data_IF_376391486975
#
_entry.id   IF_376391486975
#
_cell.length_a   1.000
_cell.length_b   1.000
_cell.length_c   1.000
_cell.angle_alpha   90.00
_cell.angle_beta   90.00
_cell.angle_gamma   90.00
#
_symmetry.space_group_name_H-M   'P 1'
#
loop_
_entity.id
_entity.type
_entity.pdbx_description
1 polymer ?
#
# COMPACT_ATOMS: atom_id res chain seq x y z
N UNK A 1 -1.41 -9.49 -68.03
CA UNK A 1 -0.71 -8.75 -66.99
C UNK A 1 -0.18 -9.52 -65.80
N UNK A 2 1.18 -9.91 -66.18
CA UNK A 2 1.65 -11.17 -65.39
C UNK A 2 2.83 -10.37 -63.99
N UNK A 3 1.90 -10.46 -62.93
CA UNK A 3 2.82 -9.44 -61.75
C UNK A 3 3.54 -10.28 -61.13
N UNK A 4 5.44 -9.91 -61.75
CA UNK A 4 6.19 -10.23 -61.00
C UNK A 4 6.71 -10.38 -59.75
N UNK A 5 6.69 -11.24 -58.49
CA UNK A 5 6.59 -11.42 -57.27
C UNK A 5 8.45 -11.25 -57.34
N UNK A 6 8.70 -10.51 -56.70
CA UNK A 6 10.49 -9.97 -56.47
C UNK A 6 10.53 -10.57 -55.06
N UNK A 7 11.69 -11.90 -55.36
CA UNK A 7 11.73 -13.24 -54.64
C UNK A 7 13.18 -12.59 -53.39
N UNK A 8 13.49 -11.53 -53.98
CA UNK A 8 14.37 -11.60 -53.02
C UNK A 8 14.59 -10.06 -51.88
N UNK A 9 13.59 -9.98 -50.69
CA UNK A 9 14.08 -9.58 -49.97
C UNK A 9 14.67 -10.45 -48.94
N UNK A 10 16.45 -10.07 -48.74
CA UNK A 10 16.98 -10.41 -48.37
C UNK A 10 16.70 -10.00 -46.55
N UNK A 11 16.17 -11.48 -45.60
CA UNK A 11 16.74 -11.03 -44.57
C UNK A 11 17.72 -10.71 -43.79
N UNK A 12 18.07 -9.57 -43.59
CA UNK A 12 19.40 -8.71 -42.69
C UNK A 12 19.62 -9.64 -41.66
N UNK A 13 19.93 -10.92 -41.30
CA UNK A 13 20.28 -11.49 -39.87
C UNK A 13 20.73 -10.49 -38.76
N UNK A 14 20.57 -10.33 -37.51
CA UNK A 14 21.23 -9.23 -36.52
C UNK A 14 22.54 -10.32 -36.24
N UNK A 15 23.70 -9.54 -35.82
CA UNK A 15 25.03 -9.94 -35.44
C UNK A 15 25.16 -9.94 -34.14
N UNK A 16 26.03 -11.09 -33.92
CA UNK A 16 25.72 -10.95 -32.36
C UNK A 16 26.13 -10.01 -31.23
N UNK A 17 27.28 -9.33 -32.45
CA UNK A 17 27.82 -8.00 -32.02
C UNK A 17 26.52 -6.59 -31.23
N UNK A 18 25.49 -6.50 -32.16
CA UNK A 18 24.34 -5.89 -32.19
C UNK A 18 23.20 -6.52 -30.90
N UNK A 19 23.34 -7.69 -31.07
CA UNK A 19 22.45 -8.34 -29.68
C UNK A 19 23.49 -7.67 -28.47
N UNK A 20 24.10 -8.08 -28.48
CA UNK A 20 25.47 -7.32 -27.08
C UNK A 20 25.21 -6.17 -26.65
N UNK A 21 24.81 -4.81 -27.51
CA UNK A 21 24.94 -3.79 -27.38
C UNK A 21 23.23 -3.36 -26.81
N UNK A 22 22.72 -4.42 -27.43
CA UNK A 22 21.65 -3.74 -26.82
C UNK A 22 20.79 -4.46 -25.57
N UNK A 23 21.52 -5.73 -25.46
CA UNK A 23 21.62 -6.08 -23.78
C UNK A 23 21.64 -5.30 -23.10
N UNK A 24 23.01 -4.83 -22.99
CA UNK A 24 23.94 -3.63 -22.16
C UNK A 24 23.12 -2.59 -22.01
N UNK A 25 22.59 -1.64 -22.82
CA UNK A 25 21.50 -1.04 -22.83
C UNK A 25 20.16 -0.97 -22.25
N UNK A 26 19.44 -2.17 -22.64
CA UNK A 26 18.42 -2.83 -21.74
C UNK A 26 19.15 -2.85 -20.44
N UNK A 27 19.86 -3.47 -20.20
CA UNK A 27 20.58 -3.64 -18.30
C UNK A 27 20.68 -2.58 -17.48
N UNK A 28 20.97 -1.53 -18.37
CA UNK A 28 21.67 -0.27 -17.75
C UNK A 28 20.43 0.80 -17.83
N UNK A 29 19.33 0.69 -18.57
CA UNK A 29 18.00 1.19 -18.15
C UNK A 29 16.98 0.30 -17.36
N UNK A 30 17.02 -0.78 -17.11
CA UNK A 30 16.75 -1.70 -15.92
C UNK A 30 17.46 -1.43 -14.66
N UNK A 31 18.19 -1.43 -14.56
CA UNK A 31 18.95 -0.76 -13.46
C UNK A 31 18.81 0.52 -12.73
N UNK A 32 18.16 1.65 -13.52
CA UNK A 32 17.58 2.81 -12.97
C UNK A 32 15.98 2.72 -13.47
N UNK A 33 15.25 1.91 -13.86
CA UNK A 33 13.56 1.72 -13.58
C UNK A 33 13.39 0.93 -12.45
N UNK A 34 14.15 0.16 -11.74
CA UNK A 34 14.13 -0.92 -10.88
C UNK A 34 13.72 -0.34 -9.53
N UNK A 35 14.33 0.79 -8.96
CA UNK A 35 14.33 1.18 -7.53
C UNK A 35 12.86 2.18 -7.82
N UNK A 36 12.28 2.86 -8.34
CA UNK A 36 11.51 3.43 -8.73
C UNK A 36 10.09 3.17 -9.27
N UNK A 37 10.31 1.49 -10.04
CA UNK A 37 8.84 0.66 -9.85
C UNK A 37 8.55 -0.04 -8.22
N UNK A 38 9.95 -0.51 -7.72
CA UNK A 38 9.58 -0.70 -5.96
C UNK A 38 8.80 0.25 -5.63
N UNK A 39 8.85 1.59 -5.73
CA UNK A 39 8.48 2.88 -4.37
C UNK A 39 7.42 2.65 -5.10
N UNK A 40 7.00 2.60 -6.45
CA UNK A 40 5.29 2.82 -6.85
C UNK A 40 4.35 1.36 -6.46
N UNK A 41 5.22 0.09 -6.71
CA UNK A 41 4.00 -0.62 -6.05
C UNK A 41 4.10 -0.73 -4.65
N UNK A 42 4.90 -0.08 -3.68
CA UNK A 42 5.11 -0.04 -2.25
C UNK A 42 3.93 1.43 -2.14
N UNK A 43 3.88 1.93 -2.65
CA UNK A 43 2.84 3.07 -2.76
C UNK A 43 1.71 2.73 -2.96
N UNK A 44 1.23 1.76 -3.84
CA UNK A 44 -0.05 1.17 -4.15
C UNK A 44 -0.39 0.31 -3.08
N UNK A 45 0.73 -0.40 -2.47
CA UNK A 45 0.15 -1.44 -1.32
C UNK A 45 -0.86 -0.81 0.12
N UNK A 46 0.29 0.58 0.23
CA UNK A 46 -0.27 1.23 1.53
C UNK A 46 -1.71 1.82 1.22
N UNK A 47 -2.00 1.97 -0.41
CA UNK A 47 -3.48 2.33 -0.57
C UNK A 47 -4.74 1.26 0.34
N UNK A 48 -4.48 -0.08 0.15
CA UNK A 48 -4.75 -1.08 0.98
C UNK A 48 -4.66 -0.76 2.19
N UNK A 49 -3.90 -0.11 3.16
CA UNK A 49 -4.24 0.08 4.27
C UNK A 49 -4.75 1.53 4.54
N UNK A 50 -5.05 2.42 4.01
CA UNK A 50 -5.41 3.83 4.19
C UNK A 50 -6.90 3.03 3.62
N UNK A 51 -7.14 2.82 2.85
CA UNK A 51 -8.80 1.85 2.30
C UNK A 51 -9.36 1.04 3.30
N UNK A 52 -8.76 0.33 4.38
CA UNK A 52 -9.16 -0.33 5.33
C UNK A 52 -9.21 0.52 6.86
N UNK A 53 -8.38 1.79 6.92
CA UNK A 53 -8.52 2.48 8.08
C UNK A 53 -9.64 3.51 8.08
N UNK A 54 -9.84 3.87 6.53
CA UNK A 54 -10.87 4.67 6.46
C UNK A 54 -12.25 3.87 6.40
N UNK A 55 -12.33 2.53 6.19
CA UNK A 55 -13.71 1.69 6.40
C UNK A 55 -13.71 1.61 8.00
N UNK A 56 -12.88 1.39 8.71
CA UNK A 56 -12.74 1.43 10.09
C UNK A 56 -13.56 2.72 11.15
N UNK A 57 -12.80 3.84 10.31
CA UNK A 57 -13.65 5.33 10.74
C UNK A 57 -14.50 5.27 10.46
N UNK A 58 -15.22 5.23 9.35
CA UNK A 58 -16.90 5.00 8.74
C UNK A 58 -17.27 4.68 9.82
N UNK A 59 -17.19 2.73 9.81
CA UNK A 59 -17.88 2.44 10.95
C UNK A 59 -17.97 2.33 12.23
N UNK A 60 -16.79 3.16 12.87
CA UNK A 60 -17.13 3.50 14.04
C UNK A 60 -18.03 4.71 14.32
N UNK A 61 -18.06 5.61 13.08
CA UNK A 61 -18.88 6.60 13.47
C UNK A 61 -20.51 6.21 13.47
N UNK A 62 -20.73 5.34 12.74
CA UNK A 62 -22.00 4.71 12.31
C UNK A 62 -22.42 3.57 13.64
N UNK A 63 -21.30 3.39 14.13
CA UNK A 63 -21.37 2.63 15.57
C UNK A 63 -22.10 3.81 16.62
N UNK A 64 -21.20 5.00 16.34
CA UNK A 64 -20.81 5.85 17.29
C UNK A 64 -22.72 6.58 17.21
N UNK A 65 -23.43 6.78 16.33
CA UNK A 65 -24.72 7.32 15.90
C UNK A 65 -25.96 7.17 17.02
N UNK A 66 -25.37 5.49 17.07
CA UNK A 66 -26.34 5.10 18.40
C UNK A 66 -25.57 4.28 19.25
N UNK A 67 -24.53 5.06 20.28
CA UNK A 67 -23.92 4.02 21.11
C UNK A 67 -22.98 4.97 21.97
N UNK A 68 -23.01 5.40 22.93
CA UNK A 68 -22.15 6.35 24.01
C UNK A 68 -20.80 6.25 23.90
N UNK A 69 -20.29 5.30 23.67
CA UNK A 69 -18.62 4.91 23.41
C UNK A 69 -18.85 4.27 22.54
N UNK A 70 -17.10 4.35 21.44
CA UNK A 70 -16.68 3.67 20.33
C UNK A 70 -16.58 2.24 20.76
N UNK A 71 -16.63 1.75 19.40
CA UNK A 71 -16.55 0.04 19.51
C UNK A 71 -15.00 -0.65 19.91
N UNK A 72 -14.56 -1.38 20.70
CA UNK A 72 -13.36 -1.22 21.19
C UNK A 72 -13.05 -3.00 20.53
N UNK A 73 -13.85 -3.59 19.57
CA UNK A 73 -13.50 -4.73 19.18
C UNK A 73 -13.45 -4.88 17.57
N UNK A 74 -13.09 -4.74 16.30
CA UNK A 74 -13.72 -5.30 14.92
C UNK A 74 -13.89 -6.02 14.56
N UNK A 75 -14.10 -7.85 15.15
CA UNK A 75 -14.49 -9.22 15.06
C UNK A 75 -15.70 -9.73 15.72
N UNK A 76 -15.33 -9.48 17.24
CA UNK A 76 -16.04 -10.12 18.38
C UNK A 76 -16.50 -9.20 19.31
N UNK A 77 -17.80 -8.80 19.18
CA UNK A 77 -19.05 -8.89 18.37
C UNK A 77 -17.90 -8.14 17.51
N UNK A 78 -19.18 -8.33 15.62
CA UNK A 78 -18.29 -7.59 14.62
C UNK A 78 -18.15 -5.91 14.42
N UNK A 79 -17.56 -5.18 14.19
CA UNK A 79 -17.88 -3.33 14.51
C UNK A 79 -18.32 -4.03 13.16
N UNK A 80 -20.00 -2.90 12.88
CA UNK A 80 -20.65 -3.13 11.79
C UNK A 80 -20.62 -2.60 10.48
N UNK A 81 -20.66 -3.25 9.41
CA UNK A 81 -19.81 -3.16 8.45
C UNK A 81 -18.56 -3.35 7.95
N UNK A 82 -17.55 -3.69 8.92
CA UNK A 82 -16.25 -4.34 8.95
C UNK A 82 -15.75 -5.82 9.22
N UNK A 83 -15.82 -6.02 10.38
CA UNK A 83 -15.81 -7.56 10.56
C UNK A 83 -14.62 -8.09 10.38
N UNK A 84 -13.05 -7.24 10.17
CA UNK A 84 -12.03 -8.20 9.87
C UNK A 84 -10.60 -7.66 10.56
N UNK A 85 -10.00 -8.47 10.81
CA UNK A 85 -9.00 -8.22 11.29
C UNK A 85 -7.54 -8.18 10.20
N UNK A 86 -7.95 -8.06 9.30
CA UNK A 86 -6.82 -8.02 7.97
C UNK A 86 -7.42 -7.31 6.59
N UNK A 87 -6.48 -6.16 6.32
CA UNK A 87 -6.83 -5.66 4.71
C UNK A 87 -6.98 -6.23 4.31
N UNK A 88 -7.93 -5.69 2.99
CA UNK A 88 -8.66 -6.54 2.02
C UNK A 88 -7.71 -6.78 1.46
N UNK A 89 -6.37 -6.92 0.80
CA UNK A 89 -5.68 -7.27 -0.06
C UNK A 89 -4.29 -7.82 0.83
N UNK A 90 -5.07 -7.78 1.69
CA UNK A 90 -3.94 -8.91 3.12
C UNK A 90 -2.84 -8.39 3.43
N UNK A 91 -2.10 -7.18 2.52
CA UNK A 91 -1.25 -6.49 3.16
C UNK A 91 -0.65 -6.35 4.57
N UNK A 92 -1.49 -5.72 5.64
CA UNK A 92 -2.09 -5.79 6.86
C UNK A 92 -2.77 -6.06 7.86
N UNK A 93 -2.35 -6.27 8.81
CA UNK A 93 -3.14 -6.86 10.34
C UNK A 93 -3.49 -5.38 10.89
N UNK A 94 -5.04 -5.66 11.22
CA UNK A 94 -5.78 -4.53 11.33
C UNK A 94 -6.21 -4.39 13.00
N UNK A 95 -5.86 -3.73 13.81
CA UNK A 95 -6.64 -3.37 15.34
C UNK A 95 -6.47 -2.04 15.86
N UNK A 96 -7.67 -2.27 16.83
CA UNK A 96 -7.58 -0.87 17.60
C UNK A 96 -7.60 -0.76 18.77
N UNK A 97 -7.13 0.25 19.14
CA UNK A 97 -6.29 0.70 20.62
C UNK A 97 -7.15 2.19 21.51
N UNK A 98 -6.58 2.30 22.78
CA UNK A 98 -7.31 3.81 23.14
C UNK A 98 -8.90 4.11 23.31
N UNK A 99 -9.54 2.66 23.06
CA UNK A 99 -11.04 3.19 22.41
C UNK A 99 -11.35 3.43 23.95
N UNK A 100 -12.32 4.86 23.75
CA UNK A 100 -12.87 5.03 24.63
C UNK A 100 -14.61 5.81 24.51
N UNK A 101 -14.77 6.94 25.18
CA UNK A 101 -16.34 7.53 25.00
C UNK A 101 -15.81 8.63 23.81
N UNK A 102 -15.08 9.26 23.47
CA UNK A 102 -13.91 10.15 23.08
C UNK A 102 -13.15 9.55 21.58
N UNK A 103 -12.51 8.86 22.23
CA UNK A 103 -10.96 8.67 21.05
C UNK A 103 -11.02 7.38 20.70
N UNK A 104 -10.21 6.93 19.87
CA UNK A 104 -9.86 5.68 19.54
C UNK A 104 -8.81 5.61 18.44
N UNK A 105 -7.83 4.76 18.30
CA UNK A 105 -6.43 4.69 17.54
C UNK A 105 -7.10 3.43 16.91
N UNK A 106 -7.57 3.53 15.52
CA UNK A 106 -7.19 2.63 14.01
C UNK A 106 -5.66 2.23 13.86
N UNK A 107 -4.81 1.01 13.78
CA UNK A 107 -4.02 0.81 13.29
C UNK A 107 -3.88 -0.29 12.26
N UNK A 108 -2.71 0.17 10.99
CA UNK A 108 -2.63 -1.06 10.36
C UNK A 108 -1.12 -1.28 10.59
N UNK A 109 -0.74 -2.60 10.69
CA UNK A 109 0.33 -3.16 10.78
C UNK A 109 0.87 -3.86 9.63
N UNK A 110 1.90 -3.58 9.05
CA UNK A 110 2.54 -4.88 7.60
C UNK A 110 2.17 -6.33 8.40
N UNK A 111 1.70 -7.02 7.72
CA UNK A 111 1.76 -8.73 8.26
C UNK A 111 3.06 -9.13 8.13
N UNK A 112 3.72 -10.03 9.08
CA UNK A 112 4.47 -11.14 8.18
C UNK A 112 4.75 -11.68 7.61
N UNK A 113 5.47 -12.01 6.27
CA UNK A 113 5.19 -12.53 5.09
C UNK A 113 4.54 -11.81 4.16
N UNK A 114 3.98 -10.51 4.29
CA UNK A 114 3.49 -9.76 3.00
C UNK A 114 5.27 -9.17 2.08
N UNK A 115 4.99 -8.83 0.88
CA UNK A 115 5.94 -8.23 0.04
C UNK A 115 5.60 -7.41 0.43
N UNK A 116 5.32 -5.94 1.84
CA UNK A 116 5.30 -4.63 1.98
C UNK A 116 6.15 -4.87 3.25
N UNK A 117 7.01 -6.03 3.82
CA UNK A 117 7.97 -5.80 4.45
C UNK A 117 8.86 -4.98 4.44
N UNK A 118 9.23 -5.23 2.83
CA UNK A 118 10.12 -4.14 2.24
C UNK A 118 10.09 -3.02 2.71
N UNK A 119 9.02 -2.35 2.93
CA UNK A 119 8.91 -1.31 3.15
C UNK A 119 8.93 -0.31 4.30
N UNK A 120 10.29 -0.15 4.63
CA UNK A 120 10.68 -0.17 6.38
C UNK A 120 10.34 1.21 6.65
N UNK A 121 9.93 2.21 5.94
CA UNK A 121 9.58 3.35 6.33
C UNK A 121 7.84 3.53 7.08
N UNK A 122 6.95 2.70 5.90
CA UNK A 122 5.71 2.70 6.24
C UNK A 122 5.16 1.29 6.76
N UNK A 123 5.53 1.06 7.87
CA UNK A 123 5.18 -0.66 8.79
C UNK A 123 4.10 -0.46 9.18
N UNK A 124 3.77 0.79 9.94
CA UNK A 124 2.31 1.07 10.97
C UNK A 124 2.48 2.17 10.71
N UNK A 125 0.92 2.14 9.98
CA UNK A 125 -0.08 3.76 9.81
C UNK A 125 -1.34 3.66 10.89
N UNK A 126 -1.39 4.65 11.50
CA UNK A 126 -2.61 5.15 12.28
C UNK A 126 -3.48 6.09 11.93
N UNK A 127 -5.07 5.76 12.46
CA UNK A 127 -6.05 6.70 12.51
C UNK A 127 -5.81 7.30 13.41
N UNK A 128 -5.54 8.21 14.45
CA UNK A 128 -6.06 8.76 15.93
C UNK A 128 -7.60 9.76 15.50
N UNK A 129 -8.23 9.19 16.63
CA UNK A 129 -9.65 10.34 16.64
C UNK A 129 -9.67 10.43 18.13
N UNK A 130 -9.77 11.98 18.22
CA UNK A 130 -9.46 12.30 19.67
C UNK A 130 -10.29 13.34 19.86
N UNK A 131 -11.69 13.78 20.48
CA UNK A 131 -12.44 14.45 20.99
C UNK A 131 -12.91 15.19 19.12
N UNK A 132 -13.06 14.12 18.41
CA UNK A 132 -13.76 14.52 16.71
C UNK A 132 -12.87 14.68 16.08
N UNK A 133 -11.61 14.98 16.50
CA UNK A 133 -10.22 15.67 15.81
C UNK A 133 -9.51 14.46 15.13
N UNK A 134 -8.89 14.44 13.88
CA UNK A 134 -8.55 13.48 13.33
C UNK A 134 -7.17 13.69 13.03
N UNK A 135 -6.18 12.70 13.27
CA UNK A 135 -5.10 12.88 12.98
C UNK A 135 -4.60 11.73 12.40
N UNK A 136 -3.32 11.62 11.59
CA UNK A 136 -2.70 10.49 10.47
C UNK A 136 -1.13 10.85 11.23
N UNK A 137 -0.39 9.40 11.43
CA UNK A 137 0.51 9.09 12.29
C UNK A 137 1.10 8.18 10.94
N UNK A 138 2.45 8.23 10.82
CA UNK A 138 2.67 6.47 10.77
C UNK A 138 4.42 6.03 11.26
N UNK A 139 4.85 4.99 11.18
CA UNK A 139 5.63 4.83 11.87
C UNK A 139 6.78 3.76 10.71
N UNK A 140 8.07 3.64 11.03
CA UNK A 140 8.96 3.08 10.76
C UNK A 140 9.13 1.71 11.31
N UNK A 141 9.68 1.50 10.78
CA UNK A 141 10.57 -0.20 11.58
C UNK A 141 11.35 0.19 12.71
N UNK A 142 10.97 -0.59 13.93
CA UNK A 142 11.19 0.02 15.61
C UNK A 142 10.27 0.93 15.89
N UNK A 143 9.60 0.80 15.64
CA UNK A 143 8.30 2.31 16.16
C UNK A 143 8.77 2.95 15.76
N UNK A 144 9.62 3.57 15.32
CA UNK A 144 9.80 5.09 15.09
C UNK A 144 8.78 6.01 14.63
N UNK A 145 7.95 6.80 14.97
CA UNK A 145 7.21 7.94 14.53
C UNK A 145 8.01 8.63 13.26
N UNK A 146 7.52 8.79 12.31
CA UNK A 146 7.73 9.63 10.83
C UNK A 146 7.06 11.53 11.58
N UNK A 147 8.27 11.55 10.56
CA UNK A 147 8.21 13.72 11.30
C UNK A 147 6.70 13.71 10.13
N UNK A 148 6.53 15.55 10.24
CA UNK A 148 5.84 15.66 9.36
C UNK A 148 5.88 16.96 8.43
N UNK A 149 5.67 17.04 6.91
CA UNK A 149 4.30 16.06 6.65
C UNK A 149 4.96 14.60 6.76
N UNK A 150 4.06 13.83 7.20
CA UNK A 150 4.16 12.06 6.82
C UNK A 150 3.98 11.57 5.58
N UNK A 151 5.42 11.23 5.40
CA UNK A 151 5.59 10.79 3.83
C UNK A 151 4.75 9.15 3.71
N UNK A 152 4.01 8.74 4.84
CA UNK A 152 3.46 7.30 4.28
C UNK A 152 1.90 7.83 4.09
N UNK A 153 1.49 9.31 4.72
CA UNK A 153 0.35 9.94 4.13
C UNK A 153 0.05 11.20 3.03
N UNK A 154 1.24 11.23 3.11
CA UNK A 154 1.55 12.44 1.87
C UNK A 154 1.01 11.74 0.08
N UNK A 155 0.23 12.74 -0.69
CA UNK A 155 0.03 12.31 -2.20
C UNK A 155 1.11 12.01 -2.44
#
# INVERSE_FOLDING_TARGET
MTTRRNPNAAHAGMTLVELMIVLVILAVLAAVAWPSYQNAVQRSRRADAVESLTAIMHSQERWRASNPTYKATLVDPPLPGFGRTTSRDGHYNLSLAEVTASTYTAQATVRSGSPQTADSRCQVMRVVIVGGNIGYTSMSGGDVANGTPDPCWSK
#
